data_IF_737251792327
#
_entry.id   IF_737251792327
#
_cell.length_a   1.000
_cell.length_b   1.000
_cell.length_c   1.000
_cell.angle_alpha   90.00
_cell.angle_beta   90.00
_cell.angle_gamma   90.00
#
_symmetry.space_group_name_H-M   'P 1'
#
loop_
_entity.id
_entity.type
_entity.pdbx_description
1 polymer ?
#
# COMPACT_ATOMS: atom_id res chain seq x y z
N UNK A 1 -13.65 14.40 13.97
CA UNK A 1 -13.49 15.42 14.69
C UNK A 1 -13.83 16.59 14.31
N UNK A 2 -14.61 17.64 15.04
CA UNK A 2 -14.51 18.95 14.77
C UNK A 2 -12.94 19.44 14.45
N UNK A 3 -12.93 20.47 13.52
CA UNK A 3 -10.98 20.76 13.60
C UNK A 3 -11.16 21.58 15.11
N UNK A 4 -10.11 21.17 15.53
CA UNK A 4 -9.48 21.85 16.75
C UNK A 4 -9.06 23.40 16.60
N UNK A 5 -9.54 24.61 17.64
CA UNK A 5 -9.15 25.63 17.11
C UNK A 5 -8.00 26.25 17.95
N UNK A 6 -6.88 25.00 18.74
CA UNK A 6 -5.51 25.26 19.07
C UNK A 6 -5.23 24.16 17.93
N UNK A 7 -3.62 24.90 17.67
CA UNK A 7 -2.58 24.21 16.56
C UNK A 7 -2.44 23.07 17.93
N UNK A 8 -1.41 21.96 17.05
CA UNK A 8 -0.89 20.92 17.64
C UNK A 8 0.31 21.56 18.38
N UNK A 9 0.91 22.24 18.00
CA UNK A 9 2.01 23.37 18.38
C UNK A 9 1.64 23.85 20.04
N UNK A 10 0.77 24.32 20.06
CA UNK A 10 -0.10 25.59 21.04
C UNK A 10 -0.65 24.07 22.03
N UNK A 11 -1.17 23.36 21.72
CA UNK A 11 -1.50 22.01 22.17
C UNK A 11 0.17 21.31 23.07
N UNK A 12 0.53 21.11 22.57
CA UNK A 12 2.02 21.12 22.92
C UNK A 12 2.80 21.62 24.00
N UNK A 13 2.58 22.77 23.75
CA UNK A 13 2.60 24.11 24.79
C UNK A 13 1.93 23.98 25.81
N UNK A 14 1.20 24.21 25.63
CA UNK A 14 -0.35 23.43 27.37
C UNK A 14 0.07 22.56 28.04
N UNK A 15 0.42 21.37 27.69
CA UNK A 15 0.89 20.57 28.53
C UNK A 15 2.45 20.28 29.00
N UNK A 16 2.89 20.65 28.40
CA UNK A 16 4.42 21.50 28.46
C UNK A 16 3.94 22.14 30.17
N UNK A 17 3.74 23.23 29.92
CA UNK A 17 3.28 23.92 31.28
C UNK A 17 2.95 23.45 32.29
N UNK A 18 1.83 22.13 31.97
CA UNK A 18 1.86 21.12 32.59
C UNK A 18 2.47 20.54 33.67
N UNK A 19 3.23 20.21 33.19
CA UNK A 19 4.41 19.53 33.34
C UNK A 19 5.49 20.00 34.22
N UNK A 20 5.30 21.31 33.74
CA UNK A 20 6.56 22.31 34.60
C UNK A 20 5.49 22.63 35.54
N UNK A 21 4.31 22.34 36.30
CA UNK A 21 3.93 22.62 37.59
C UNK A 21 2.61 23.93 37.58
N UNK A 22 2.29 24.15 36.28
CA UNK A 22 1.01 24.61 36.30
C UNK A 22 0.10 24.35 36.33
N UNK A 23 -1.27 24.32 37.51
CA UNK A 23 -2.43 23.68 37.61
C UNK A 23 -3.37 23.68 36.48
N UNK A 24 -3.34 22.37 36.15
CA UNK A 24 -4.26 21.68 34.88
C UNK A 24 -5.79 22.76 35.01
N UNK A 25 -6.27 23.11 35.72
CA UNK A 25 -7.70 24.15 36.02
C UNK A 25 -7.16 25.40 35.58
N UNK A 26 -6.40 25.96 35.35
CA UNK A 26 -5.84 27.48 35.10
C UNK A 26 -5.36 27.07 33.39
N UNK A 27 -5.08 26.36 33.31
CA UNK A 27 -4.58 26.03 31.80
C UNK A 27 -5.71 25.69 31.32
N UNK A 28 -7.17 25.40 31.75
CA UNK A 28 -7.82 24.91 31.34
C UNK A 28 -8.68 26.28 30.66
N UNK A 29 -8.68 26.96 32.17
CA UNK A 29 -9.54 28.49 32.16
C UNK A 29 -8.88 29.08 31.22
N UNK A 30 -7.57 29.67 30.99
CA UNK A 30 -6.97 30.44 29.96
C UNK A 30 -7.05 30.11 28.26
N UNK A 31 -6.98 28.78 28.29
CA UNK A 31 -7.14 27.89 26.57
C UNK A 31 -8.75 27.65 26.09
N UNK A 32 -9.95 28.38 27.00
CA UNK A 32 -11.17 28.02 27.10
C UNK A 32 -11.07 26.71 26.54
N UNK A 33 -10.75 25.10 27.49
CA UNK A 33 -10.97 24.22 27.21
C UNK A 33 -11.40 23.60 28.61
N UNK A 34 -12.24 22.35 27.91
CA UNK A 34 -12.77 21.60 28.96
C UNK A 34 -11.42 20.39 29.69
N UNK A 35 -11.68 20.19 30.97
CA UNK A 35 -10.32 19.29 31.23
C UNK A 35 -10.59 17.90 30.44
N UNK A 36 -11.66 17.53 30.17
CA UNK A 36 -11.36 16.04 29.25
C UNK A 36 -11.02 16.47 27.90
N UNK A 37 -10.85 17.60 26.95
CA UNK A 37 -10.07 18.09 26.73
C UNK A 37 -8.68 17.89 26.55
N UNK A 38 -8.24 18.58 27.97
CA UNK A 38 -6.84 18.42 28.04
C UNK A 38 -5.90 16.89 28.11
N UNK A 39 -6.88 16.39 28.63
CA UNK A 39 -6.59 14.80 29.02
C UNK A 39 -6.66 13.99 27.25
N UNK A 40 -7.33 14.24 26.66
CA UNK A 40 -7.46 13.85 25.34
C UNK A 40 -6.66 14.22 24.73
N UNK A 41 -5.76 15.69 24.53
CA UNK A 41 -4.69 16.33 24.27
C UNK A 41 -3.34 15.39 24.88
N UNK A 42 -3.16 15.25 26.17
CA UNK A 42 -2.44 14.35 27.11
C UNK A 42 -2.41 13.20 26.46
N UNK A 43 -3.25 12.31 25.82
CA UNK A 43 -3.13 11.30 25.63
C UNK A 43 -2.42 11.06 23.94
N UNK A 44 -2.50 11.88 23.47
CA UNK A 44 -2.04 12.45 21.43
C UNK A 44 -0.67 12.82 21.99
N UNK A 45 -0.58 13.57 22.80
CA UNK A 45 0.83 14.47 22.50
C UNK A 45 1.85 14.65 23.85
N UNK A 46 0.99 13.50 24.55
CA UNK A 46 1.69 13.69 26.28
C UNK A 46 3.16 12.98 25.57
N UNK A 47 4.10 13.63 26.53
CA UNK A 47 5.57 13.19 26.29
C UNK A 47 6.34 13.52 24.80
N UNK A 48 5.77 14.38 24.13
CA UNK A 48 6.07 15.43 22.71
C UNK A 48 5.92 16.74 23.14
N UNK A 49 7.69 17.02 23.22
CA UNK A 49 8.10 18.73 23.25
C UNK A 49 7.11 19.23 22.11
N UNK A 50 7.02 20.62 21.81
CA UNK A 50 6.40 21.09 20.92
C UNK A 50 7.19 21.28 19.82
N UNK A 51 8.63 21.00 19.86
CA UNK A 51 9.51 21.00 18.69
C UNK A 51 9.29 19.10 17.98
N UNK A 52 8.93 18.39 18.79
CA UNK A 52 8.77 16.96 18.63
C UNK A 52 7.32 16.91 17.93
N UNK A 53 6.20 18.03 18.21
CA UNK A 53 5.02 17.79 17.78
C UNK A 53 5.00 18.14 16.01
N UNK A 54 6.42 19.03 15.76
CA UNK A 54 6.29 19.93 14.75
C UNK A 54 7.20 18.54 13.75
N UNK A 55 8.19 17.46 14.36
CA UNK A 55 8.79 16.90 13.81
C UNK A 55 7.96 15.38 13.41
N UNK A 56 6.82 15.02 14.28
CA UNK A 56 6.26 14.53 14.26
C UNK A 56 5.13 14.49 12.46
N UNK A 57 4.95 15.65 12.55
CA UNK A 57 3.92 16.31 11.28
C UNK A 57 5.03 16.32 10.58
N UNK A 58 5.92 16.18 9.84
CA UNK A 58 6.92 15.89 9.45
C UNK A 58 7.24 14.64 8.60
N UNK A 59 7.70 14.00 9.83
CA UNK A 59 7.53 12.28 9.64
C UNK A 59 6.43 11.88 8.95
N UNK A 60 5.17 12.16 9.52
CA UNK A 60 3.76 11.88 8.74
C UNK A 60 3.82 12.41 7.60
N UNK A 61 3.93 13.57 7.18
CA UNK A 61 3.65 14.17 5.75
C UNK A 61 4.84 12.99 5.38
N UNK A 62 6.07 12.97 5.28
CA UNK A 62 6.97 12.22 4.41
C UNK A 62 6.64 10.82 3.97
N UNK A 63 5.89 10.11 5.43
CA UNK A 63 5.91 8.80 5.26
C UNK A 63 4.63 8.60 4.00
N UNK A 64 3.41 9.47 4.31
CA UNK A 64 2.34 9.57 3.16
C UNK A 64 2.69 9.52 1.90
N UNK A 65 3.89 10.54 1.70
CA UNK A 65 4.46 10.70 0.26
C UNK A 65 5.39 9.21 -0.05
N UNK A 66 5.76 8.91 0.90
CA UNK A 66 6.22 7.83 0.71
C UNK A 66 5.88 6.68 0.47
N UNK A 67 4.90 6.49 0.83
CA UNK A 67 3.39 5.27 1.09
C UNK A 67 3.17 5.64 -0.71
N UNK A 68 2.24 6.51 -1.04
CA UNK A 68 2.04 7.14 -2.72
C UNK A 68 2.96 6.76 -3.62
N UNK A 69 4.44 7.13 -3.19
CA UNK A 69 5.18 6.90 -4.47
C UNK A 69 5.49 5.23 -4.57
N UNK A 70 5.78 3.82 -3.17
CA UNK A 70 5.25 3.21 -3.28
C UNK A 70 4.49 2.51 -4.02
N UNK A 71 3.48 3.05 -3.83
CA UNK A 71 1.87 2.62 -4.07
C UNK A 71 1.81 2.76 -5.29
N UNK A 72 2.44 4.10 -6.13
CA UNK A 72 2.68 3.92 -8.07
C UNK A 72 3.63 3.26 -8.59
N UNK A 73 4.83 3.12 -7.53
CA UNK A 73 5.75 2.44 -8.28
C UNK A 73 5.01 0.32 -8.66
N UNK A 74 4.17 0.11 -7.21
CA UNK A 74 3.76 -1.16 -7.50
C UNK A 74 2.66 -1.52 -8.42
N UNK A 75 1.88 -0.03 -8.80
CA UNK A 75 1.27 -0.47 -10.28
C UNK A 75 1.72 -0.08 -11.20
N UNK A 76 3.17 0.17 -11.55
CA UNK A 76 3.79 0.27 -12.84
C UNK A 76 4.00 -0.77 -13.25
N UNK A 77 4.82 -1.63 -12.18
CA UNK A 77 5.32 -2.67 -11.77
C UNK A 77 4.45 -4.10 -12.40
N UNK A 78 3.02 -3.89 -11.87
CA UNK A 78 2.14 -4.64 -12.48
C UNK A 78 2.00 -4.53 -13.90
N UNK A 79 1.73 -3.36 -14.38
CA UNK A 79 1.19 -2.34 -15.61
C UNK A 79 2.78 -3.27 -16.72
N UNK A 80 3.70 -3.21 -16.03
CA UNK A 80 4.79 -3.37 -17.07
C UNK A 80 4.82 -5.00 -17.75
N UNK A 81 4.79 -5.84 -15.99
CA UNK A 81 4.09 -7.08 -16.28
C UNK A 81 2.74 -7.80 -16.89
N UNK A 82 2.05 -6.65 -17.64
CA UNK A 82 1.13 -6.90 -18.33
C UNK A 82 1.16 -7.03 -19.62
N UNK A 83 2.09 -5.59 -19.84
CA UNK A 83 2.47 -5.54 -21.39
C UNK A 83 3.49 -6.59 -21.82
N UNK A 84 3.83 -6.94 -20.82
CA UNK A 84 4.52 -8.39 -21.55
C UNK A 84 4.07 -10.11 -22.19
N UNK A 85 2.92 -9.83 -21.68
CA UNK A 85 1.93 -10.75 -22.69
C UNK A 85 0.70 -10.59 -23.64
N UNK A 86 1.18 -9.57 -24.03
CA UNK A 86 -0.04 -8.84 -25.44
C UNK A 86 0.53 -8.97 -26.47
N UNK A 87 1.87 -9.57 -26.63
CA UNK A 87 1.83 -10.23 -27.90
C UNK A 87 1.30 -11.57 -28.49
N UNK A 88 0.21 -11.31 -28.54
CA UNK A 88 -0.68 -12.07 -29.31
C UNK A 88 0.36 -12.72 -30.54
N UNK A 89 0.10 -14.50 -30.26
CA UNK A 89 0.80 -15.08 -31.84
C UNK A 89 0.62 -14.90 -33.06
N UNK A 90 1.79 -15.14 -33.56
CA UNK A 90 1.85 -13.98 -35.08
C UNK A 90 0.68 -14.93 -35.75
N UNK A 91 0.35 -14.22 -36.82
CA UNK A 91 -0.90 -14.75 -37.31
C UNK A 91 -0.54 -16.36 -38.24
N UNK A 92 -0.94 -17.05 -38.29
CA UNK A 92 -0.69 -18.55 -38.55
C UNK A 92 -0.90 -18.29 -39.73
N UNK A 93 0.09 -18.63 -40.57
CA UNK A 93 -0.27 -18.16 -42.45
C UNK A 93 -1.13 -18.54 -42.77
N UNK A 94 -1.53 -17.66 -43.94
CA UNK A 94 -2.45 -17.80 -45.21
C UNK A 94 -1.88 -19.34 -45.45
N UNK A 95 -2.70 -20.29 -45.85
CA UNK A 95 -2.09 -21.35 -46.87
C UNK A 95 -2.01 -20.80 -48.40
N UNK A 96 -0.85 -20.82 -48.55
CA UNK A 96 -0.60 -21.18 -50.39
C UNK A 96 -1.61 -22.14 -51.07
N UNK A 97 -2.38 -21.70 -52.45
CA UNK A 97 -2.99 -22.98 -52.35
C UNK A 97 -1.99 -23.17 -53.80
N UNK A 98 -1.79 -24.73 -53.78
CA UNK A 98 -1.11 -25.18 -54.55
C UNK A 98 -0.16 -26.20 -54.20
N UNK A 99 -0.17 -27.83 -53.25
CA UNK A 99 0.77 -28.66 -52.95
C UNK A 99 -0.76 -30.12 -52.81
N UNK A 100 -1.24 -30.43 -54.11
CA UNK A 100 -1.70 -31.67 -53.31
C UNK A 100 -0.33 -32.86 -53.69
N UNK A 101 -0.95 -32.92 -52.36
CA UNK A 101 -0.07 -34.09 -51.64
C UNK A 101 -1.20 -35.18 -51.39
N UNK A 102 -0.65 -36.68 -52.16
CA UNK A 102 -1.73 -37.47 -52.01
C UNK A 102 -1.55 -38.31 -50.11
N UNK A 103 -2.84 -38.42 -49.33
CA UNK A 103 -2.83 -39.25 -48.28
C UNK A 103 -2.56 -40.53 -48.54
N UNK A 104 -1.11 -40.72 -48.45
CA UNK A 104 -0.48 -42.30 -47.99
C UNK A 104 -0.87 -42.63 -46.76
N UNK A 105 -1.63 -43.40 -46.75
CA UNK A 105 -2.38 -44.24 -45.41
C UNK A 105 -1.19 -45.20 -45.13
N UNK A 106 -0.40 -44.65 -43.49
CA UNK A 106 0.34 -46.06 -42.92
C UNK A 106 -0.59 -46.38 -41.70
N UNK A 107 -1.35 -47.19 -42.02
CA UNK A 107 -1.80 -47.89 -40.97
C UNK A 107 -1.08 -48.62 -40.01
N UNK A 108 -0.17 -48.26 -38.55
CA UNK A 108 0.55 -49.31 -38.17
C UNK A 108 1.23 -48.72 -36.87
N UNK A 109 0.48 -49.34 -35.90
CA UNK A 109 1.02 -48.99 -34.24
C UNK A 109 2.20 -49.13 -34.01
N UNK A 110 2.43 -48.00 -33.24
CA UNK A 110 3.61 -48.47 -31.91
C UNK A 110 3.16 -47.41 -30.74
N UNK A 111 3.49 -47.93 -29.95
CA UNK A 111 3.30 -47.14 -27.88
C UNK A 111 4.36 -46.14 -28.25
N UNK A 112 3.97 -44.50 -28.24
CA UNK A 112 4.87 -44.21 -27.78
C UNK A 112 4.39 -43.29 -26.34
N UNK A 113 4.98 -44.02 -25.42
CA UNK A 113 4.58 -43.41 -23.72
C UNK A 113 4.12 -42.04 -23.15
N UNK A 114 3.52 -41.22 -22.86
CA UNK A 114 3.56 -39.94 -23.08
C UNK A 114 4.36 -39.46 -21.73
N UNK A 115 4.76 -38.95 -21.70
CA UNK A 115 6.13 -38.35 -20.29
C UNK A 115 5.26 -37.82 -19.48
N UNK A 116 4.40 -37.85 -18.98
CA UNK A 116 3.76 -37.40 -17.98
C UNK A 116 2.52 -38.14 -17.07
N UNK A 117 2.90 -39.41 -16.84
CA UNK A 117 2.08 -40.70 -16.59
C UNK A 117 2.53 -40.54 -15.20
N UNK A 118 2.62 -39.65 -14.36
CA UNK A 118 3.05 -39.40 -12.60
C UNK A 118 2.63 -38.31 -12.69
N UNK A 119 1.29 -38.12 -11.93
CA UNK A 119 0.92 -37.26 -10.50
C UNK A 119 -0.41 -37.16 -10.65
N UNK A 120 -1.32 -38.11 -10.14
CA UNK A 120 -2.31 -38.14 -8.87
C UNK A 120 -3.15 -39.63 -9.10
N UNK A 121 -3.67 -40.14 -7.87
CA UNK A 121 -4.09 -40.16 -6.99
C UNK A 121 -4.15 -40.85 -5.89
N UNK A 122 -3.26 -41.14 -4.89
CA UNK A 122 -4.11 -40.67 -3.39
C UNK A 122 -4.64 -42.19 -2.94
N UNK A 123 -4.67 -42.88 -2.69
CA UNK A 123 -5.13 -43.06 -0.98
C UNK A 123 -3.73 -44.57 -0.66
#
# INVERSE_FOLDING_TARGET
MRRSRHTDQEIAFLLREAANGTAIAAICTAAHVSVGTFYRWRRRFGGLSPAGVTRLGDVERENARLRSEITALRQALRASASAGRDHGPPPRGTPMPGSAVPSTGFRGGHASVGRYAGLRTAT
#
